data_IF_547646411246
#
_entry.id   IF_547646411246
#
_cell.length_a   1.000
_cell.length_b   1.000
_cell.length_c   1.000
_cell.angle_alpha   90.00
_cell.angle_beta   90.00
_cell.angle_gamma   90.00
#
_symmetry.space_group_name_H-M   'P 1'
#
loop_
_entity.id
_entity.type
_entity.pdbx_description
1 polymer ?
#
# COMPACT_ATOMS: atom_id res chain seq x y z
N UNK A 1 -11.22 -57.40 9.54
CA UNK A 1 -11.71 -55.74 9.20
C UNK A 1 -10.80 -54.79 10.89
N UNK A 2 -9.97 -54.13 10.57
CA UNK A 2 -9.71 -52.75 11.15
C UNK A 2 -9.34 -51.87 10.44
N UNK A 3 -9.83 -50.64 10.51
CA UNK A 3 -9.68 -49.31 9.63
C UNK A 3 -9.16 -48.60 10.87
N UNK A 4 -7.72 -48.07 10.86
CA UNK A 4 -6.98 -47.18 11.59
C UNK A 4 -7.77 -45.34 11.41
N UNK A 5 -8.37 -44.86 12.06
CA UNK A 5 -8.76 -43.48 11.75
C UNK A 5 -7.75 -42.85 12.50
N UNK A 6 -6.82 -42.22 11.41
CA UNK A 6 -5.68 -40.87 12.17
C UNK A 6 -7.11 -39.95 11.68
N UNK A 7 -6.48 -39.51 13.95
CA UNK A 7 -6.98 -38.05 13.62
C UNK A 7 -5.85 -36.67 13.86
N UNK A 8 -6.11 -36.11 12.61
CA UNK A 8 -5.04 -34.99 12.17
C UNK A 8 -5.75 -33.83 13.13
N UNK A 9 -5.34 -33.86 14.68
CA UNK A 9 -5.39 -32.44 15.79
C UNK A 9 -4.62 -31.37 14.84
N UNK A 10 -5.85 -30.50 14.64
CA UNK A 10 -5.44 -28.92 13.93
C UNK A 10 -4.50 -27.86 15.20
N UNK A 11 -3.67 -27.88 15.58
CA UNK A 11 -3.30 -27.03 16.91
C UNK A 11 -3.90 -25.53 16.14
N UNK A 12 -4.87 -25.09 16.51
CA UNK A 12 -5.14 -23.95 16.84
C UNK A 12 -4.25 -22.79 17.52
N UNK A 13 -2.94 -22.35 16.90
CA UNK A 13 -2.34 -21.26 17.95
C UNK A 13 -3.11 -20.16 18.19
N UNK A 14 -3.98 -20.25 19.56
CA UNK A 14 -4.76 -19.09 19.56
C UNK A 14 -3.61 -17.93 20.28
N UNK A 15 -3.40 -16.73 19.34
CA UNK A 15 -2.77 -15.56 19.44
C UNK A 15 -3.36 -15.05 20.87
N UNK A 16 -2.57 -15.00 21.89
CA UNK A 16 -2.84 -14.04 23.19
C UNK A 16 -3.03 -12.61 22.01
N UNK A 17 -4.61 -11.89 22.58
CA UNK A 17 -4.68 -10.73 22.16
C UNK A 17 -3.83 -9.67 22.20
N UNK A 18 -2.96 -9.19 21.91
CA UNK A 18 -2.20 -7.62 22.46
C UNK A 18 -2.78 -6.66 21.96
N UNK A 19 -3.34 -6.22 23.53
CA UNK A 19 -4.19 -4.49 23.78
C UNK A 19 -3.27 -3.60 22.27
N UNK A 20 -3.91 -3.03 21.62
CA UNK A 20 -2.76 -2.06 21.11
C UNK A 20 -2.92 -0.80 22.60
N UNK A 21 -1.48 -0.57 22.68
CA UNK A 21 -1.68 0.59 23.79
C UNK A 21 -1.17 2.10 22.72
N UNK A 22 -2.26 2.67 23.51
CA UNK A 22 -2.64 4.26 22.96
C UNK A 22 -1.42 5.02 22.62
N UNK A 23 -1.40 5.73 21.67
CA UNK A 23 -0.22 6.39 21.33
C UNK A 23 0.44 7.55 22.20
N UNK A 24 1.65 7.27 22.79
CA UNK A 24 2.03 8.42 23.91
C UNK A 24 2.38 9.31 22.91
N UNK A 25 2.58 10.56 23.87
CA UNK A 25 2.79 11.89 23.85
C UNK A 25 4.32 11.70 23.03
N UNK A 26 5.04 10.64 24.00
CA UNK A 26 6.71 10.34 23.07
C UNK A 26 6.74 10.42 21.61
N UNK A 27 4.97 9.02 20.46
CA UNK A 27 4.98 8.61 19.92
C UNK A 27 4.42 10.01 19.35
N UNK A 28 3.81 10.89 19.56
CA UNK A 28 3.36 11.82 18.65
C UNK A 28 4.50 13.08 18.45
N UNK A 29 5.64 13.32 19.69
CA UNK A 29 6.82 14.22 19.58
C UNK A 29 7.51 13.48 18.72
N UNK A 30 7.83 12.34 18.11
CA UNK A 30 8.91 11.27 17.16
C UNK A 30 8.09 11.46 15.87
N UNK A 31 6.89 11.40 15.84
CA UNK A 31 6.22 11.41 14.41
C UNK A 31 6.08 12.97 14.10
N UNK A 32 5.93 14.17 14.42
CA UNK A 32 6.01 15.46 14.54
C UNK A 32 6.85 16.02 13.72
N UNK A 33 8.21 15.39 14.45
CA UNK A 33 9.50 15.58 14.06
C UNK A 33 9.92 15.11 13.03
N UNK A 34 9.34 14.24 12.20
CA UNK A 34 9.97 12.92 11.34
C UNK A 34 9.35 13.32 10.16
N UNK A 35 7.99 13.61 10.54
CA UNK A 35 7.16 14.18 9.13
C UNK A 35 7.36 15.06 7.97
N UNK A 36 7.90 16.12 8.22
CA UNK A 36 7.97 17.00 6.89
C UNK A 36 9.56 16.52 6.25
N UNK A 37 10.37 15.53 6.90
CA UNK A 37 11.40 15.14 6.60
C UNK A 37 10.95 14.11 4.86
N UNK A 38 10.15 13.10 6.04
CA UNK A 38 9.07 12.28 5.25
C UNK A 38 8.21 12.98 3.97
N UNK A 39 7.65 13.84 4.09
CA UNK A 39 7.17 14.31 3.42
C UNK A 39 8.08 15.06 2.16
N UNK A 40 8.90 15.30 2.56
CA UNK A 40 10.11 15.87 1.50
C UNK A 40 10.72 14.78 0.78
N UNK A 41 10.76 13.63 1.10
CA UNK A 41 11.63 12.43 0.44
C UNK A 41 10.89 11.50 -0.51
N UNK A 42 9.30 11.91 -0.08
CA UNK A 42 8.91 11.09 -1.08
C UNK A 42 8.11 12.06 -2.27
N UNK A 43 8.18 13.20 -2.31
CA UNK A 43 8.71 14.27 -3.30
C UNK A 43 7.05 15.30 -3.37
N UNK A 44 6.92 15.27 -1.97
CA UNK A 44 5.60 15.86 -1.05
C UNK A 44 4.15 15.32 -1.36
N UNK A 45 3.39 16.21 -0.29
CA UNK A 45 2.27 15.88 -0.37
C UNK A 45 1.46 16.31 -1.17
N UNK A 46 0.30 15.05 -1.83
CA UNK A 46 -0.34 15.23 -2.89
C UNK A 46 -1.57 15.81 -2.42
N UNK A 47 -1.90 16.46 -3.75
CA UNK A 47 -2.87 17.74 -2.89
C UNK A 47 -4.69 17.06 -3.59
N UNK A 48 -5.69 17.81 -3.32
CA UNK A 48 -7.09 17.85 -4.16
C UNK A 48 -7.98 16.67 -4.12
N UNK A 49 -9.29 16.33 -4.08
CA UNK A 49 -9.79 15.16 -4.01
C UNK A 49 -9.14 13.65 -3.63
N UNK A 50 -8.31 13.37 -4.52
CA UNK A 50 -7.71 12.14 -4.04
C UNK A 50 -7.23 12.24 -2.71
N UNK A 51 -6.70 12.79 -2.56
CA UNK A 51 -5.62 13.24 -1.53
C UNK A 51 -6.72 13.04 0.04
N UNK A 52 -7.66 14.01 -0.05
CA UNK A 52 -8.33 14.13 0.87
C UNK A 52 -9.55 12.59 1.57
N UNK A 53 -9.86 12.47 0.24
CA UNK A 53 -10.79 10.53 0.23
C UNK A 53 -9.84 9.66 0.78
N UNK A 54 -8.38 9.61 0.37
CA UNK A 54 -7.76 8.71 1.22
C UNK A 54 -7.24 9.41 2.83
N UNK A 55 -7.31 10.66 3.14
CA UNK A 55 -7.45 10.57 4.57
C UNK A 55 -8.52 10.32 5.23
N UNK A 56 -9.91 10.13 4.48
CA UNK A 56 -10.84 9.91 4.81
C UNK A 56 -10.70 8.55 4.83
N UNK A 57 -10.97 8.02 4.33
CA UNK A 57 -10.62 5.87 4.52
C UNK A 57 -9.44 5.77 5.43
N UNK A 58 -7.99 6.33 5.40
CA UNK A 58 -7.21 5.69 6.52
C UNK A 58 -7.46 6.06 7.82
N UNK A 59 -8.09 7.51 7.79
CA UNK A 59 -8.30 7.43 9.33
C UNK A 59 -9.76 6.65 10.04
N UNK A 60 -10.63 6.26 9.13
CA UNK A 60 -11.74 5.43 9.16
C UNK A 60 -11.32 3.82 9.74
N UNK A 61 -10.19 3.51 9.19
CA UNK A 61 -9.62 2.49 9.61
C UNK A 61 -8.87 2.35 10.57
N UNK A 62 -7.72 3.41 10.68
CA UNK A 62 -6.76 3.48 11.65
C UNK A 62 -7.43 3.73 13.08
N UNK A 63 -8.61 4.24 13.49
CA UNK A 63 -9.86 4.41 14.50
C UNK A 63 -9.63 3.20 14.96
N UNK A 64 -9.54 2.17 14.47
CA UNK A 64 -10.49 0.84 14.90
C UNK A 64 -9.20 -0.13 15.26
N UNK A 65 -7.62 0.29 15.00
CA UNK A 65 -6.69 -0.20 15.89
C UNK A 65 -6.74 -0.62 17.13
N UNK A 66 -7.83 0.53 17.91
CA UNK A 66 -7.35 0.87 19.83
C UNK A 66 -5.94 1.55 19.88
N UNK A 67 -5.50 2.22 19.23
CA UNK A 67 -4.26 3.29 19.17
C UNK A 67 -4.68 4.42 19.60
N UNK A 68 -5.99 4.88 18.65
CA UNK A 68 -6.84 6.11 19.73
C UNK A 68 -8.54 5.92 19.14
N UNK A 69 -8.76 6.74 20.10
CA UNK A 69 -10.39 6.72 20.03
C UNK A 69 -11.23 8.03 19.34
N UNK A 70 -10.23 8.70 18.80
CA UNK A 70 -10.29 10.09 17.88
C UNK A 70 -9.76 9.96 16.26
N UNK A 71 -10.26 10.04 15.43
CA UNK A 71 -9.95 9.97 13.80
C UNK A 71 -9.25 11.32 13.64
N UNK A 72 -9.49 12.14 14.91
CA UNK A 72 -8.35 13.90 14.77
C UNK A 72 -6.86 13.08 15.50
N UNK A 73 -6.30 12.40 16.34
CA UNK A 73 -4.85 11.62 15.96
C UNK A 73 -4.42 10.86 15.14
N UNK A 74 -4.94 10.88 13.81
CA UNK A 74 -4.56 9.81 12.67
C UNK A 74 -4.04 11.06 11.92
N UNK A 75 -3.10 11.59 11.44
CA UNK A 75 -2.22 11.83 10.41
C UNK A 75 -2.34 11.50 8.84
N UNK A 76 -3.38 11.14 7.99
CA UNK A 76 -2.87 10.22 6.81
C UNK A 76 -2.49 11.16 5.81
N UNK A 77 -1.63 11.06 4.97
CA UNK A 77 -1.37 11.66 3.49
C UNK A 77 -0.81 10.81 2.73
N UNK A 78 -1.46 11.35 1.21
CA UNK A 78 -0.64 10.80 0.21
C UNK A 78 0.06 11.63 -0.44
N UNK A 79 1.24 10.54 -0.65
CA UNK A 79 2.19 11.26 -1.30
C UNK A 79 2.59 11.37 -2.67
N UNK A 80 3.30 12.61 -3.02
CA UNK A 80 3.23 12.94 -4.70
C UNK A 80 4.74 11.96 -5.08
N UNK A 81 4.55 10.80 -5.00
CA UNK A 81 5.76 9.57 -5.38
C UNK A 81 5.35 9.02 -6.28
N UNK A 82 6.47 8.77 -7.33
CA UNK A 82 5.94 7.69 -8.36
C UNK A 82 6.26 6.16 -7.75
N UNK A 83 6.97 6.04 -6.66
CA UNK A 83 7.22 4.42 -6.22
C UNK A 83 5.90 3.91 -5.27
N UNK A 84 5.94 2.84 -5.60
CA UNK A 84 5.05 2.30 -4.88
C UNK A 84 5.34 2.15 -3.76
N UNK A 85 4.87 2.30 -2.48
CA UNK A 85 4.52 2.10 -1.18
C UNK A 85 3.29 2.63 0.05
N UNK A 86 3.28 2.08 1.00
CA UNK A 86 2.86 3.13 1.59
C UNK A 86 3.98 2.60 3.45
N UNK A 87 3.84 2.97 4.65
CA UNK A 87 4.13 3.35 5.32
C UNK A 87 3.27 3.86 6.69
N UNK A 88 3.73 3.77 7.91
CA UNK A 88 3.29 4.55 9.25
C UNK A 88 4.14 4.36 10.37
N UNK A 89 4.20 5.81 10.87
CA UNK A 89 5.59 5.58 11.99
C UNK A 89 4.48 5.68 13.17
N UNK A 90 4.98 5.78 14.26
CA UNK A 90 4.70 6.42 15.65
C UNK A 90 3.89 7.57 15.58
N UNK A 91 3.00 8.07 16.11
CA UNK A 91 2.56 9.40 16.52
C UNK A 91 1.05 9.72 15.70
N UNK A 92 0.33 8.27 15.40
CA UNK A 92 -0.57 8.03 14.47
C UNK A 92 -0.53 9.19 12.94
N UNK A 93 0.69 8.57 12.00
CA UNK A 93 1.07 9.38 11.11
C UNK A 93 0.93 7.95 10.08
N UNK A 94 0.33 7.76 9.11
CA UNK A 94 0.03 7.14 7.95
C UNK A 94 0.29 7.78 6.28
N UNK A 95 1.03 6.89 5.70
CA UNK A 95 1.33 7.04 4.18
C UNK A 95 1.15 6.30 3.40
N UNK A 96 0.49 6.89 1.69
CA UNK A 96 0.80 5.71 0.86
C UNK A 96 0.41 6.64 -0.38
N UNK A 97 1.82 6.21 -1.22
CA UNK A 97 1.66 7.15 -2.31
C UNK A 97 1.10 7.04 -3.22
N UNK A 98 0.85 8.06 -4.59
CA UNK A 98 0.06 8.10 -5.35
C UNK A 98 0.16 7.05 -6.69
N UNK A 99 1.25 6.35 -6.46
CA UNK A 99 1.66 4.86 -7.42
C UNK A 99 0.77 4.03 -6.95
N UNK A 100 1.23 3.64 -5.85
CA UNK A 100 0.65 2.46 -4.92
C UNK A 100 -1.22 2.21 -5.12
N UNK A 101 -1.53 3.47 -4.71
CA UNK A 101 -2.90 4.09 -5.00
C UNK A 101 -3.90 3.97 -6.27
N UNK A 102 -2.99 4.04 -7.50
CA UNK A 102 -3.53 3.86 -9.34
C UNK A 102 -3.37 2.31 -9.40
N UNK A 103 -3.12 1.48 -8.43
CA UNK A 103 -2.79 0.07 -8.70
C UNK A 103 -4.31 -0.28 -8.00
N UNK A 104 -4.51 -0.41 -7.01
CA UNK A 104 -6.14 -0.28 -6.30
C UNK A 104 -7.18 -0.28 -7.38
N UNK A 105 -8.02 -1.24 -6.92
CA UNK A 105 -9.07 -1.33 -7.70
C UNK A 105 -10.96 -1.15 -6.79
N UNK A 106 -10.52 -0.90 -5.70
CA UNK A 106 -11.33 -0.77 -4.51
C UNK A 106 -11.36 0.24 -3.36
N UNK A 107 -11.99 0.94 -3.05
CA UNK A 107 -11.84 1.47 -1.48
C UNK A 107 -11.12 0.22 -0.41
N UNK A 108 -11.65 -0.68 -0.71
CA UNK A 108 -11.80 -2.05 0.39
C UNK A 108 -10.23 -2.38 -0.18
N UNK A 109 -9.49 -2.45 -0.44
CA UNK A 109 -8.43 -2.37 -1.52
C UNK A 109 -7.32 -1.79 -0.46
N UNK A 110 -7.78 0.39 -1.34
CA UNK A 110 -6.79 0.90 -0.38
C UNK A 110 -7.10 1.16 1.54
N UNK A 111 -8.10 0.54 2.06
CA UNK A 111 -8.50 -0.03 3.61
C UNK A 111 -7.45 -1.01 3.95
N UNK A 112 -7.14 -1.75 3.42
CA UNK A 112 -6.63 -2.82 3.67
C UNK A 112 -5.00 -2.52 3.68
N UNK A 113 -4.68 -2.02 2.76
CA UNK A 113 -3.06 -1.05 2.65
C UNK A 113 -3.01 -0.65 4.37
N UNK A 114 -4.24 0.70 4.60
CA UNK A 114 -4.31 1.40 5.71
C UNK A 114 -3.84 0.67 6.79
N UNK A 115 -4.66 -0.44 6.75
CA UNK A 115 -4.91 -1.53 7.79
C UNK A 115 -3.95 -2.09 8.23
N UNK A 116 -3.22 -2.67 7.47
CA UNK A 116 -1.62 -3.23 7.33
C UNK A 116 -0.99 -2.74 8.44
N UNK A 117 -0.64 -1.18 7.82
CA UNK A 117 0.00 -0.11 8.07
C UNK A 117 0.12 0.23 9.76
N UNK A 118 -1.36 0.55 9.82
CA UNK A 118 -1.86 0.63 11.37
C UNK A 118 -1.58 -0.50 11.93
N UNK A 119 -1.62 -1.90 11.37
CA UNK A 119 -1.44 -2.80 11.88
C UNK A 119 0.63 -3.06 12.54
N UNK A 120 1.16 -2.58 11.84
CA UNK A 120 2.52 -3.07 12.14
C UNK A 120 2.85 -2.02 13.36
N UNK A 121 2.15 -0.26 13.49
CA UNK A 121 2.46 0.50 14.45
C UNK A 121 1.72 -0.32 15.43
N UNK A 122 0.47 -1.01 15.77
CA UNK A 122 0.01 -1.23 16.84
C UNK A 122 0.50 -2.59 17.60
N UNK A 123 0.84 -3.36 16.67
CA UNK A 123 1.78 -4.69 17.10
C UNK A 123 3.36 -4.13 17.38
N UNK A 124 3.87 -3.22 17.42
CA UNK A 124 5.03 -2.64 17.96
C UNK A 124 6.15 -2.69 16.90
N UNK A 125 5.83 -3.20 15.70
CA UNK A 125 6.70 -3.45 14.64
C UNK A 125 7.87 -2.60 14.44
N UNK A 126 7.08 -0.94 14.81
CA UNK A 126 7.73 -0.33 14.43
C UNK A 126 8.97 0.28 15.73
N UNK A 127 8.61 -0.28 16.85
CA UNK A 127 9.34 0.04 17.73
C UNK A 127 10.90 -0.37 17.94
N UNK A 128 11.09 -1.35 16.97
CA UNK A 128 12.60 -1.90 16.69
C UNK A 128 13.41 -0.85 16.82
N UNK A 129 14.92 -1.27 16.99
CA UNK A 129 16.09 -0.98 16.91
C UNK A 129 15.95 -0.03 15.56
N UNK A 130 16.03 -1.22 14.70
CA UNK A 130 16.16 -0.71 13.02
C UNK A 130 15.16 0.42 12.53
N UNK A 131 13.95 0.45 13.31
CA UNK A 131 13.11 1.45 12.92
C UNK A 131 13.48 2.61 13.73
N UNK A 132 13.70 2.73 15.03
CA UNK A 132 14.35 3.99 15.99
C UNK A 132 15.57 4.49 15.37
N UNK A 133 16.51 3.32 14.63
CA UNK A 133 17.93 4.01 14.18
C UNK A 133 17.30 4.93 12.75
N UNK A 134 16.52 4.45 11.81
CA UNK A 134 16.13 4.95 10.74
C UNK A 134 15.84 6.46 10.64
N UNK A 135 14.52 6.35 12.08
CA UNK A 135 13.84 7.92 12.18
C UNK A 135 15.03 8.40 12.44
N UNK A 136 16.05 8.32 13.71
CA UNK A 136 16.95 8.90 14.07
C UNK A 136 17.72 9.44 13.32
N UNK A 137 18.47 8.54 12.17
CA UNK A 137 18.94 8.99 10.82
C UNK A 137 18.71 10.48 10.07
N UNK A 138 17.16 10.05 10.02
CA UNK A 138 16.42 11.08 9.24
C UNK A 138 16.52 12.51 9.80
N UNK A 139 16.29 12.25 11.97
CA UNK A 139 16.38 13.67 12.09
C UNK A 139 18.05 14.14 12.40
N UNK A 140 19.18 13.26 12.33
CA UNK A 140 20.57 14.21 12.45
C UNK A 140 20.55 14.59 11.17
N UNK A 141 20.23 13.90 9.78
CA UNK A 141 20.57 14.72 9.14
C UNK A 141 20.12 15.75 8.92
N UNK A 142 19.11 16.69 9.39
CA UNK A 142 18.42 18.03 9.57
C UNK A 142 18.95 18.66 10.32
N UNK A 143 19.55 18.21 11.91
CA UNK A 143 20.84 18.90 12.60
C UNK A 143 21.67 18.98 12.31
N UNK A 144 22.20 17.80 11.45
CA UNK A 144 23.79 18.29 10.50
C UNK A 144 23.47 19.49 9.84
N UNK A 145 22.20 19.25 9.01
CA UNK A 145 22.21 20.82 7.71
C UNK A 145 22.15 22.06 8.27
N UNK A 146 21.12 21.91 9.27
CA UNK A 146 21.01 23.45 10.02
C UNK A 146 22.51 24.48 10.87
N UNK A 147 23.30 22.88 11.48
CA UNK A 147 24.74 23.60 12.03
C UNK A 147 25.91 23.84 11.36
N UNK A 148 25.23 24.09 9.71
CA UNK A 148 26.20 24.09 8.48
C UNK A 148 27.58 23.04 8.32
N UNK A 149 27.61 21.99 8.84
CA UNK A 149 28.59 21.48 8.46
C UNK A 149 27.95 20.59 7.27
N UNK A 150 29.36 20.48 7.03
CA UNK A 150 29.72 20.17 4.89
C UNK A 150 29.37 18.73 4.63
N UNK A 151 29.84 18.09 5.74
CA UNK A 151 29.60 16.85 5.17
C UNK A 151 27.67 16.32 5.51
N UNK A 152 27.24 16.86 6.00
CA UNK A 152 25.71 16.68 6.25
C UNK A 152 25.41 16.98 4.89
N UNK A 153 25.43 18.58 4.50
CA UNK A 153 25.48 19.13 3.22
C UNK A 153 25.02 17.98 1.98
N UNK A 154 26.97 17.14 2.27
CA UNK A 154 26.71 16.21 1.13
C UNK A 154 26.19 15.20 1.18
N UNK A 155 25.82 14.83 2.74
CA UNK A 155 25.10 13.75 2.69
C UNK A 155 23.39 13.89 2.04
N UNK A 156 23.08 15.23 2.55
CA UNK A 156 21.53 15.54 2.08
C UNK A 156 21.78 15.73 0.44
N UNK A 157 23.00 16.04 0.21
CA UNK A 157 23.28 16.65 -1.50
C UNK A 157 23.27 15.63 -2.37
N UNK A 158 23.83 14.05 -1.77
CA UNK A 158 23.87 12.53 -2.37
C UNK A 158 22.32 12.20 -2.26
N UNK A 159 21.64 12.09 -1.33
CA UNK A 159 20.67 11.81 -1.22
C UNK A 159 19.47 12.22 -1.89
N UNK A 160 19.36 13.75 -2.10
CA UNK A 160 19.26 14.77 -3.18
C UNK A 160 18.97 14.28 -4.26
N UNK A 161 20.58 13.98 -4.70
CA UNK A 161 20.93 13.57 -6.72
C UNK A 161 20.52 12.18 -6.34
N UNK A 162 20.15 11.42 -5.81
CA UNK A 162 20.60 9.90 -5.93
C UNK A 162 18.82 9.49 -6.10
N UNK A 163 18.32 9.88 -5.46
CA UNK A 163 17.08 9.39 -4.91
C UNK A 163 17.40 8.55 -3.85
N UNK A 164 17.87 8.82 -2.95
CA UNK A 164 18.81 7.97 -1.86
C UNK A 164 18.10 6.96 -1.51
N UNK A 165 18.35 5.71 -1.04
CA UNK A 165 17.61 4.69 -0.91
C UNK A 165 16.78 4.58 0.64
N UNK A 166 15.39 4.58 0.59
CA UNK A 166 14.56 4.96 1.22
C UNK A 166 15.10 4.04 2.20
N UNK A 167 15.14 4.59 3.96
CA UNK A 167 15.71 3.80 4.88
C UNK A 167 14.70 3.30 5.10
N UNK A 168 13.95 2.29 4.13
CA UNK A 168 12.78 1.63 4.52
C UNK A 168 13.03 0.63 5.31
N UNK A 169 11.60 0.20 6.01
CA UNK A 169 11.36 -1.18 7.29
C UNK A 169 11.04 -2.29 6.16
N UNK A 170 12.35 -2.94 7.06
CA UNK A 170 12.59 -4.27 6.55
C UNK A 170 11.68 -4.89 7.80
N UNK A 171 10.37 -5.65 7.44
CA UNK A 171 9.88 -6.32 8.52
C UNK A 171 9.79 -7.82 8.01
N UNK A 172 10.05 -8.72 8.84
CA UNK A 172 10.38 -10.11 8.74
C UNK A 172 8.87 -10.64 8.56
N UNK A 173 9.25 -12.39 8.40
CA UNK A 173 7.74 -12.37 8.04
C UNK A 173 6.53 -12.99 9.32
N UNK A 174 6.86 -13.14 10.43
CA UNK A 174 6.20 -12.90 11.57
C UNK A 174 5.06 -11.48 11.70
N UNK A 175 6.28 -10.20 11.47
CA UNK A 175 5.48 -9.07 11.53
C UNK A 175 4.59 -9.04 10.74
N UNK A 176 4.89 -9.52 9.28
CA UNK A 176 3.62 -9.54 8.45
C UNK A 176 2.63 -10.21 8.78
N UNK A 177 2.74 -11.42 9.14
CA UNK A 177 1.73 -12.28 9.36
C UNK A 177 1.01 -11.84 10.64
N UNK A 178 1.50 -11.01 11.72
CA UNK A 178 0.76 -10.02 12.59
C UNK A 178 0.01 -8.91 11.97
N UNK A 179 0.62 -8.24 11.37
CA UNK A 179 0.24 -7.07 10.37
C UNK A 179 -1.33 -7.36 9.05
N UNK A 180 -0.65 -8.77 9.02
CA UNK A 180 -1.92 -8.66 7.97
C UNK A 180 -3.08 -9.66 8.80
N UNK A 181 -3.21 -9.92 10.17
CA UNK A 181 -4.42 -10.48 10.54
C UNK A 181 -5.06 -9.09 11.79
N UNK A 182 -4.25 -8.44 11.90
CA UNK A 182 -4.82 -6.95 12.63
C UNK A 182 -5.67 -5.83 11.20
N UNK A 183 -4.85 -6.09 10.17
CA UNK A 183 -5.35 -5.19 9.12
C UNK A 183 -6.72 -5.97 8.63
N UNK A 184 -6.82 -7.09 8.51
CA UNK A 184 -7.92 -8.19 8.12
C UNK A 184 -9.55 -7.77 9.52
N UNK A 185 -9.07 -7.34 10.50
CA UNK A 185 -9.30 -7.25 11.85
C UNK A 185 -10.02 -5.65 11.11
N UNK A 186 -9.23 -4.53 11.01
CA UNK A 186 -9.44 -2.97 11.40
C UNK A 186 -10.05 -2.98 10.15
N UNK A 187 -10.05 -3.20 8.94
CA UNK A 187 -10.77 -2.95 7.64
C UNK A 187 -12.39 -3.60 7.60
N UNK A 188 -12.67 -5.02 8.43
CA UNK A 188 -13.50 -5.71 9.08
C UNK A 188 -14.13 -4.87 9.60
N UNK A 189 -14.08 -4.62 10.86
CA UNK A 189 -14.67 -3.73 11.76
C UNK A 189 -14.59 -2.26 10.99
N UNK A 190 -14.18 -1.32 10.21
CA UNK A 190 -14.80 -0.23 9.60
C UNK A 190 -15.77 -0.26 8.49
N UNK A 191 -16.29 -1.89 8.55
CA UNK A 191 -17.47 -2.61 7.58
C UNK A 191 -16.85 -2.62 6.03
N UNK A 192 -15.24 -2.58 5.92
CA UNK A 192 -15.28 -2.89 3.91
C UNK A 192 -14.57 -4.35 4.53
N UNK A 193 -14.97 -5.07 2.91
CA UNK A 193 -14.81 -6.47 2.50
C UNK A 193 -13.47 -6.96 3.32
N UNK A 194 -13.15 -8.02 3.96
CA UNK A 194 -11.95 -8.56 4.68
C UNK A 194 -11.28 -9.11 3.14
N UNK A 195 -11.84 -9.47 2.08
CA UNK A 195 -11.05 -10.70 1.21
C UNK A 195 -10.55 -9.73 0.51
N UNK A 196 -10.60 -8.05 0.42
CA UNK A 196 -9.89 -6.96 -0.11
C UNK A 196 -7.81 -7.42 0.21
N UNK A 197 -7.94 -7.33 1.20
CA UNK A 197 -6.36 -7.89 1.70
C UNK A 197 -5.75 -8.84 0.85
N UNK A 198 -6.36 -10.19 0.64
CA UNK A 198 -5.85 -10.89 -0.35
C UNK A 198 -5.79 -10.41 -1.42
N UNK A 199 -6.71 -9.98 -2.47
CA UNK A 199 -6.86 -9.06 -3.99
C UNK A 199 -5.82 -8.01 -3.62
N UNK A 200 -5.77 -7.33 -2.66
CA UNK A 200 -4.75 -6.38 -2.97
C UNK A 200 -3.33 -7.24 -2.87
N UNK A 201 -2.91 -8.33 -2.05
CA UNK A 201 -1.74 -8.53 -2.15
C UNK A 201 -1.42 -9.84 -3.28
N UNK A 202 -2.37 -9.84 -3.69
CA UNK A 202 -2.39 -10.50 -5.50
C UNK A 202 -2.19 -10.05 -6.60
N UNK A 203 -2.60 -8.45 -6.85
CA UNK A 203 -2.74 -7.58 -7.52
C UNK A 203 -0.49 -6.92 -7.62
N UNK A 204 -0.29 -6.87 -6.22
CA UNK A 204 0.94 -6.69 -5.98
C UNK A 204 1.92 -7.66 -6.41
N UNK A 205 1.52 -8.57 -6.19
CA UNK A 205 2.42 -10.03 -6.77
C UNK A 205 2.15 -9.78 -8.77
N UNK A 206 1.04 -9.77 -8.91
CA UNK A 206 1.34 -9.33 -10.62
C UNK A 206 1.68 -7.97 -11.42
N UNK A 207 1.64 -7.07 -10.28
CA UNK A 207 2.69 -6.06 -10.31
C UNK A 207 4.24 -5.94 -10.31
N UNK A 208 4.31 -7.05 -9.65
CA UNK A 208 5.77 -7.36 -9.61
C UNK A 208 6.03 -8.41 -10.66
N UNK A 209 5.46 -8.95 -10.96
CA UNK A 209 5.89 -9.60 -12.39
C UNK A 209 5.78 -8.81 -13.80
N UNK A 210 5.29 -8.19 -13.54
CA UNK A 210 5.00 -6.83 -14.92
C UNK A 210 6.59 -5.63 -15.09
N UNK A 211 6.84 -5.78 -13.75
CA UNK A 211 8.14 -4.79 -12.97
C UNK A 211 9.31 -5.51 -13.71
N UNK A 212 9.77 -6.97 -13.38
CA UNK A 212 10.88 -7.90 -13.19
C UNK A 212 10.44 -8.14 -15.16
N UNK A 213 9.73 -8.16 -15.51
CA UNK A 213 9.49 -8.32 -17.26
C UNK A 213 9.91 -7.09 -17.82
N UNK A 214 9.45 -5.76 -17.67
CA UNK A 214 9.62 -4.54 -17.96
C UNK A 214 11.06 -4.12 -17.75
N UNK A 215 11.97 -4.52 -17.35
CA UNK A 215 12.81 -4.72 -16.05
C UNK A 215 13.89 -5.26 -17.61
N UNK A 216 13.86 -6.15 -17.91
CA UNK A 216 14.44 -7.57 -18.44
C UNK A 216 15.57 -7.87 -18.29
N UNK A 217 16.98 -8.09 -18.73
CA UNK A 217 18.10 -8.63 -18.13
C UNK A 217 18.79 -7.57 -17.05
N UNK A 218 18.36 -6.23 -16.47
CA UNK A 218 18.15 -5.14 -15.25
C UNK A 218 16.82 -5.52 -14.59
N UNK A 219 15.90 -6.16 -14.52
CA UNK A 219 14.54 -5.91 -13.91
C UNK A 219 14.86 -7.15 -12.46
N UNK A 220 16.48 -7.12 -11.58
CA UNK A 220 16.35 -7.73 -10.94
C UNK A 220 15.71 -6.72 -9.48
N UNK A 221 15.66 -5.26 -10.09
CA UNK A 221 15.06 -4.63 -9.11
C UNK A 221 13.57 -4.77 -8.21
N UNK A 222 13.53 -5.50 -6.73
CA UNK A 222 12.67 -5.85 -6.08
C UNK A 222 11.94 -4.43 -6.10
N UNK A 223 10.51 -4.50 -5.96
CA UNK A 223 9.77 -3.41 -6.27
C UNK A 223 9.60 -2.68 -4.72
N UNK A 224 9.52 -1.52 -4.35
CA UNK A 224 10.27 -0.89 -3.30
C UNK A 224 9.37 -1.44 -1.82
N UNK A 225 7.87 -1.59 -2.02
CA UNK A 225 6.98 -2.15 -1.14
C UNK A 225 7.27 -3.69 -0.80
N UNK A 226 7.98 -4.09 -1.92
CA UNK A 226 8.37 -5.89 -1.73
C UNK A 226 9.57 -5.99 -1.21
N UNK A 227 10.53 -4.69 -0.90
CA UNK A 227 11.62 -5.16 0.19
C UNK A 227 11.56 -5.02 1.36
N UNK A 228 9.98 -4.17 1.34
CA UNK A 228 9.92 -3.15 2.93
C UNK A 228 9.05 -4.69 3.66
N UNK A 229 8.00 -4.87 2.97
CA UNK A 229 6.61 -5.97 2.67
C UNK A 229 7.12 -6.86 2.13
N UNK A 230 7.60 -8.28 2.73
CA UNK A 230 8.06 -9.25 1.40
C UNK A 230 6.67 -9.72 1.21
N UNK A 231 6.45 -9.98 0.26
CA UNK A 231 4.87 -10.65 -0.28
C UNK A 231 5.37 -12.16 -0.62
N UNK A 232 3.77 -12.99 -0.45
CA UNK A 232 4.48 -14.25 -0.48
C UNK A 232 3.14 -14.98 -0.81
N UNK A 233 2.62 -15.82 -2.03
CA UNK A 233 1.52 -16.87 -1.85
C UNK A 233 1.13 -16.96 -0.43
N UNK A 234 2.20 -17.38 0.26
CA UNK A 234 1.80 -17.28 1.86
C UNK A 234 0.78 -16.17 2.27
N UNK A 235 1.01 -15.39 1.86
CA UNK A 235 0.04 -14.31 2.55
C UNK A 235 -1.18 -13.91 2.46
N UNK A 236 -0.82 -14.07 1.20
CA UNK A 236 -2.28 -13.85 0.05
C UNK A 236 -3.64 -15.45 0.49
N UNK A 237 -2.98 -16.42 0.90
CA UNK A 237 -3.48 -17.95 1.66
C UNK A 237 -4.36 -17.19 3.15
N UNK A 238 -3.45 -16.76 3.79
CA UNK A 238 -3.51 -16.61 4.73
C UNK A 238 -4.27 -15.49 5.00
N UNK A 239 -4.81 -14.03 4.31
CA UNK A 239 -5.37 -13.20 4.34
C UNK A 239 -6.76 -13.98 4.00
N UNK A 240 -6.91 -14.69 2.81
CA UNK A 240 -7.95 -15.25 2.57
C UNK A 240 -8.70 -16.10 3.93
N UNK A 241 -7.90 -16.47 4.15
CA UNK A 241 -8.44 -17.86 5.47
C UNK A 241 -8.87 -16.49 6.70
N UNK A 242 -8.20 -16.11 7.12
CA UNK A 242 -8.68 -14.56 8.12
C UNK A 242 -9.70 -14.03 7.54
N UNK A 243 -10.11 -13.66 6.28
CA UNK A 243 -11.18 -13.03 5.97
C UNK A 243 -12.56 -14.15 5.84
N UNK A 244 -12.28 -15.38 5.27
CA UNK A 244 -13.35 -16.55 5.73
C UNK A 244 -13.38 -16.99 7.45
N UNK A 245 -12.75 -16.93 8.13
CA UNK A 245 -12.77 -16.85 9.32
C UNK A 245 -13.93 -15.77 9.70
N UNK A 246 -13.73 -14.62 9.07
CA UNK A 246 -14.83 -13.44 10.08
C UNK A 246 -16.68 -13.46 9.65
N UNK A 247 -16.65 -14.96 8.68
CA UNK A 247 -17.79 -15.32 8.39
C UNK A 247 -18.59 -14.71 7.53
N UNK A 248 -18.21 -13.46 7.15
CA UNK A 248 -18.60 -12.69 5.15
C UNK A 248 -18.67 -13.60 4.80
N UNK A 249 -19.62 -13.74 3.60
CA UNK A 249 -19.32 -14.36 2.75
C UNK A 249 -18.31 -14.08 1.67
N UNK A 250 -17.82 -15.02 0.68
CA UNK A 250 -17.47 -14.43 -0.47
C UNK A 250 -17.60 -14.19 -1.26
N UNK A 251 -17.94 -12.88 -1.50
CA UNK A 251 -19.18 -12.44 -2.61
C UNK A 251 -18.26 -12.02 -4.07
N UNK A 252 -18.99 -12.01 -5.26
CA UNK A 252 -17.95 -11.61 -6.38
C UNK A 252 -19.15 -9.88 -6.56
N UNK A 253 -18.74 -8.60 -5.73
CA UNK A 253 -19.21 -7.46 -5.54
C UNK A 253 -19.00 -6.81 -6.93
N UNK A 254 -19.94 -6.19 -7.13
CA UNK A 254 -20.04 -5.17 -8.59
C UNK A 254 -18.47 -4.62 -8.26
N UNK A 255 -18.18 -3.81 -9.64
CA UNK A 255 -17.33 -2.79 -9.49
C UNK A 255 -17.36 -1.70 -8.46
N UNK A 256 -16.11 -1.30 -7.72
CA UNK A 256 -16.31 -0.31 -7.09
C UNK A 256 -16.11 1.13 -7.64
N UNK A 257 -17.14 1.71 -8.67
CA UNK A 257 -17.33 2.37 -9.98
C UNK A 257 -17.42 4.07 -8.78
N UNK A 258 -17.65 3.67 -7.72
CA UNK A 258 -17.44 5.09 -6.70
C UNK A 258 -15.82 5.36 -6.61
N UNK A 259 -15.20 4.03 -6.39
CA UNK A 259 -13.56 4.34 -6.31
C UNK A 259 -12.82 4.84 -7.27
N UNK A 260 -13.22 3.85 -8.41
CA UNK A 260 -12.42 4.02 -9.68
C UNK A 260 -12.64 5.77 -10.10
N UNK A 261 -13.72 6.41 -10.15
CA UNK A 261 -14.12 7.56 -10.83
C UNK A 261 -13.07 8.57 -10.01
N UNK A 262 -12.92 8.77 -8.28
CA UNK A 262 -12.06 9.20 -7.31
C UNK A 262 -10.55 9.32 -8.15
N UNK A 263 -10.18 8.03 -8.95
CA UNK A 263 -8.98 8.21 -9.16
C UNK A 263 -8.61 8.71 -10.54
N UNK A 264 -9.67 9.33 -11.27
CA UNK A 264 -9.78 10.05 -12.63
C UNK A 264 -8.66 11.04 -12.29
N UNK A 265 -7.70 11.38 -13.47
CA UNK A 265 -6.77 11.91 -13.36
C UNK A 265 -6.17 11.89 -12.33
N UNK A 266 -5.50 11.20 -11.55
CA UNK A 266 -4.47 10.60 -10.32
C UNK A 266 -2.97 10.89 -11.40
N UNK A 267 -1.96 11.94 -10.80
CA UNK A 267 -0.58 11.59 -11.48
C UNK A 267 -0.10 10.23 -11.33
N UNK A 268 0.20 10.20 -12.59
CA UNK A 268 0.90 8.54 -12.50
C UNK A 268 2.15 8.03 -13.07
N UNK A 269 3.49 7.84 -12.45
CA UNK A 269 4.59 7.24 -13.15
C UNK A 269 5.57 8.84 -12.72
N UNK A 270 6.55 8.75 -12.85
CA UNK A 270 7.72 10.21 -12.61
C UNK A 270 7.03 11.42 -12.88
N UNK A 271 7.29 12.60 -11.66
CA UNK A 271 6.84 13.50 -11.61
C UNK A 271 6.83 14.43 -12.91
N UNK A 272 6.41 14.97 -13.46
CA UNK A 272 6.34 15.54 -14.72
C UNK A 272 6.62 14.59 -16.19
N UNK A 273 5.84 13.30 -16.32
CA UNK A 273 6.22 12.41 -17.21
C UNK A 273 4.79 12.93 -18.10
N UNK A 274 4.08 13.65 -17.24
CA UNK A 274 2.74 14.34 -18.05
C UNK A 274 1.61 12.91 -18.10
N UNK A 275 1.97 11.60 -17.65
CA UNK A 275 0.99 10.45 -17.64
C UNK A 275 -0.20 10.77 -16.11
N UNK A 276 -1.08 10.34 -16.68
CA UNK A 276 -2.20 10.38 -15.55
C UNK A 276 -3.02 8.61 -15.68
N UNK A 277 -3.83 8.68 -14.50
CA UNK A 277 -4.76 7.62 -14.45
C UNK A 277 -5.79 8.30 -15.21
N UNK A 278 -6.73 8.06 -16.42
CA UNK A 278 -8.04 7.96 -16.85
C UNK A 278 -8.92 6.91 -16.99
N UNK A 279 -10.12 7.58 -16.50
CA UNK A 279 -11.52 5.86 -16.15
C UNK A 279 -12.31 6.19 -17.25
N UNK A 280 -11.71 5.00 -18.19
CA UNK A 280 -12.28 5.00 -19.42
C UNK A 280 -13.74 3.68 -19.01
N UNK A 281 -14.95 4.08 -19.65
CA UNK A 281 -16.49 3.57 -19.57
C UNK A 281 -15.95 2.51 -20.70
N UNK A 282 -16.02 1.26 -20.58
CA UNK A 282 -15.52 0.18 -21.90
C UNK A 282 -17.13 0.10 -22.40
N UNK A 283 -16.91 0.68 -23.79
CA UNK A 283 -18.02 0.21 -25.10
C UNK A 283 -18.39 -0.69 -25.66
N UNK A 284 -19.41 -0.78 -26.49
CA UNK A 284 -19.75 -1.92 -27.82
C UNK A 284 -17.97 -2.62 -28.35
N UNK A 285 -17.73 -3.46 -28.53
CA UNK A 285 -16.37 -3.96 -29.10
C UNK A 285 -15.57 -3.51 -28.66
N UNK A 286 -15.43 -3.03 -27.64
CA UNK A 286 -13.83 -2.65 -26.74
C UNK A 286 -13.45 -4.27 -26.21
N UNK A 287 -12.35 -4.22 -27.08
CA UNK A 287 -11.33 -5.41 -26.21
C UNK A 287 -10.19 -5.33 -24.99
N UNK A 288 -9.63 -5.84 -24.32
CA UNK A 288 -8.09 -5.90 -23.94
C UNK A 288 -7.31 -5.03 -24.77
N UNK A 289 -7.38 -5.64 -25.98
CA UNK A 289 -5.97 -4.77 -27.29
C UNK A 289 -6.65 -3.46 -27.65
N UNK A 290 -7.76 -3.34 -27.86
CA UNK A 290 -7.94 -2.20 -28.66
C UNK A 290 -8.10 -1.16 -27.32
N UNK A 291 -8.36 -1.23 -26.18
CA UNK A 291 -8.49 -0.66 -25.21
C UNK A 291 -6.22 0.17 -25.17
N UNK A 292 -5.80 -1.08 -24.50
CA UNK A 292 -4.55 -1.41 -24.10
C UNK A 292 -3.76 -0.81 -25.03
N UNK A 293 -3.95 -0.38 -25.96
CA UNK A 293 -3.11 0.24 -27.29
C UNK A 293 -3.29 1.83 -27.16
N UNK A 294 -4.27 2.35 -25.97
CA UNK A 294 -4.21 3.91 -25.52
C UNK A 294 -3.37 3.93 -24.24
N UNK A 295 -2.43 2.88 -23.98
CA UNK A 295 -1.67 3.39 -22.79
C UNK A 295 -0.46 3.47 -23.08
N UNK A 296 -0.24 4.92 -22.27
CA UNK A 296 1.07 6.04 -22.27
C UNK A 296 2.11 5.13 -22.49
N UNK A 297 2.74 4.16 -23.25
CA UNK A 297 3.81 3.14 -22.94
C UNK A 297 4.13 2.44 -24.21
N UNK A 298 5.11 2.43 -24.41
CA UNK A 298 5.61 1.91 -25.72
C UNK A 298 5.92 0.46 -25.93
N UNK A 299 5.69 -0.36 -24.71
CA UNK A 299 6.30 -1.76 -24.06
C UNK A 299 5.41 -2.19 -23.09
N UNK A 300 5.01 -3.97 -23.16
CA UNK A 300 3.98 -4.07 -22.40
C UNK A 300 3.08 -3.80 -21.98
N UNK A 301 1.76 -2.87 -23.14
CA UNK A 301 0.94 -1.91 -22.81
C UNK A 301 -0.22 -3.44 -22.70
N UNK A 302 -0.54 -4.45 -23.29
CA UNK A 302 -1.40 -5.16 -22.64
C UNK A 302 -1.83 -5.65 -21.63
N UNK A 303 -0.33 -5.96 -20.63
CA UNK A 303 0.12 -6.18 -19.37
C UNK A 303 -0.28 -5.21 -18.41
N UNK A 304 0.51 -4.16 -18.98
CA UNK A 304 0.04 -2.78 -17.92
C UNK A 304 -1.40 -2.91 -17.87
N UNK A 305 -1.96 -2.58 -18.82
CA UNK A 305 -3.49 -2.57 -18.98
C UNK A 305 -4.31 -3.39 -18.25
N UNK A 306 -3.77 -5.16 -18.08
CA UNK A 306 -4.43 -5.62 -17.29
C UNK A 306 -4.21 -6.07 -15.67
N UNK A 307 -2.76 -5.77 -15.88
CA UNK A 307 -2.42 -5.33 -14.36
C UNK A 307 -3.14 -4.61 -13.45
N UNK A 308 -3.17 -3.52 -14.35
CA UNK A 308 -3.67 -2.21 -13.65
C UNK A 308 -4.91 -2.52 -13.35
N UNK A 309 -6.07 -3.04 -13.99
CA UNK A 309 -7.53 -3.28 -13.51
C UNK A 309 -7.61 -4.51 -13.15
N UNK A 310 -6.39 -5.34 -12.92
CA UNK A 310 -6.96 -6.99 -12.12
C UNK A 310 -7.69 -7.45 -13.04
N UNK A 311 -7.32 -7.80 -14.72
CA UNK A 311 -7.88 -8.24 -15.47
C UNK A 311 -7.20 -9.30 -16.06
N UNK A 312 -7.83 -10.83 -16.29
CA UNK A 312 -7.04 -11.99 -16.45
C UNK A 312 -7.03 -11.90 -17.86
N UNK A 313 -6.16 -12.56 -18.87
CA UNK A 313 -5.38 -13.05 -19.78
C UNK A 313 -7.20 -12.71 -20.63
N UNK A 314 -7.77 -13.91 -20.51
CA UNK A 314 -9.33 -14.22 -21.21
C UNK A 314 -10.25 -14.00 -20.85
N UNK A 315 -10.41 -12.63 -19.95
CA UNK A 315 -11.32 -12.00 -19.30
C UNK A 315 -12.36 -11.39 -20.86
N UNK A 316 -13.51 -11.24 -21.05
CA UNK A 316 -13.77 -10.56 -21.73
C UNK A 316 -14.24 -9.03 -21.42
N UNK A 317 -13.97 -7.88 -21.85
CA UNK A 317 -15.01 -6.67 -21.31
C UNK A 317 -16.09 -6.81 -21.82
N UNK A 318 -17.21 -6.46 -20.20
CA UNK A 318 -18.28 -5.82 -20.46
C UNK A 318 -18.72 -4.40 -20.56
N UNK A 319 -19.58 -3.80 -21.94
CA UNK A 319 -19.74 -2.64 -21.87
C UNK A 319 -20.59 -2.28 -20.39
N UNK A 320 -20.11 -0.85 -20.14
CA UNK A 320 -20.62 -0.12 -18.60
C UNK A 320 -19.68 -0.21 -17.86
N UNK A 321 -18.41 -1.84 -17.97
CA UNK A 321 -17.10 -1.71 -16.59
C UNK A 321 -16.39 -0.30 -17.20
N UNK A 322 -16.17 -0.04 -15.82
CA UNK A 322 -14.87 1.09 -15.87
C UNK A 322 -13.45 0.35 -15.65
N UNK A 323 -12.55 0.97 -16.56
CA UNK A 323 -11.12 0.60 -16.76
C UNK A 323 -10.34 2.26 -16.60
N UNK A 324 -9.05 1.93 -15.85
CA UNK A 324 -7.90 2.57 -15.87
C UNK A 324 -7.31 2.12 -17.12
N UNK A 325 -6.77 3.77 -17.57
CA UNK A 325 -5.88 3.83 -19.18
C UNK A 325 -4.93 4.55 -18.21
N UNK A 326 -3.46 4.42 -18.33
CA UNK A 326 -2.62 5.87 -18.24
C UNK A 326 -2.46 6.09 -19.79
N UNK A 327 -2.96 7.55 -19.57
CA UNK A 327 -2.80 8.72 -20.86
C UNK A 327 -1.76 9.44 -20.55
N UNK A 328 -1.30 10.47 -21.57
CA UNK A 328 -0.52 11.16 -21.58
C UNK A 328 -1.55 12.71 -21.30
N UNK A 329 -1.41 13.26 -20.63
CA UNK A 329 -2.05 14.55 -20.37
C UNK A 329 -2.26 15.67 -21.70
#
# INVERSE_FOLDING_TARGET
MLRSLLFATALAIAATPVAAQSISANDKALGARANPQLLSQFGGKYTGPQAAYVAQVGKRVAVQSGLSNAQGDFTVALLDSPVENAFAIPGGYIYVTRQLLALMNSEAELASVMGHEVGHVAARHSASRNQRATIGGVLAAVVGAAAGNSAAGQLVGTAARSGAQLYVLKYGRDQEYAADGLGVKYITAAGYDPYAAADMLAQLDAQSQLQAEAGGRRGQQVPTWASTHPNSAERVRRAAALAKATGRPLTDPPQDTAFLRRLDGLAYDEKGSGKRIRIVTVKRGDTIDSLSRQMAYDTLQRDRFMTLNAIEEDAQLTPGRLVKIVTRG
#
